data_IF_107379015624
#
_entry.id   IF_107379015624
#
_cell.length_a   1.000
_cell.length_b   1.000
_cell.length_c   1.000
_cell.angle_alpha   90.00
_cell.angle_beta   90.00
_cell.angle_gamma   90.00
#
_symmetry.space_group_name_H-M   'P 1'
#
loop_
_entity.id
_entity.type
_entity.pdbx_description
1 polymer ?
#
# COMPACT_ATOMS: atom_id res chain seq x y z
N UNK A 1 19.15 -2.11 15.04
CA UNK A 1 19.04 -1.09 13.78
C UNK A 1 18.62 -2.41 12.90
N UNK A 2 17.02 -2.30 12.69
CA UNK A 2 16.61 -3.75 11.74
C UNK A 2 16.92 -3.78 10.04
N UNK A 3 17.66 -4.75 9.73
CA UNK A 3 17.96 -4.29 8.30
C UNK A 3 16.66 -4.62 7.45
N UNK A 4 17.04 -3.64 5.67
CA UNK A 4 15.74 -3.55 5.42
C UNK A 4 15.21 -4.70 5.05
N UNK A 5 15.01 -5.53 4.65
CA UNK A 5 14.05 -6.90 4.64
C UNK A 5 13.25 -7.31 5.82
N UNK A 6 13.76 -6.53 7.10
CA UNK A 6 12.49 -7.40 8.11
C UNK A 6 11.84 -6.11 8.38
N UNK A 7 11.97 -5.00 7.88
CA UNK A 7 11.12 -3.66 7.76
C UNK A 7 9.85 -4.26 6.46
N UNK A 8 10.36 -4.53 5.92
CA UNK A 8 9.14 -5.23 5.09
C UNK A 8 7.81 -6.44 5.64
N UNK A 9 8.67 -7.53 6.13
CA UNK A 9 7.86 -8.60 6.82
C UNK A 9 6.72 -8.21 7.61
N UNK A 10 7.33 -6.87 8.40
CA UNK A 10 6.27 -6.46 9.73
C UNK A 10 4.99 -5.15 8.88
N UNK A 11 6.01 -4.60 8.06
CA UNK A 11 4.47 -3.93 7.06
C UNK A 11 3.00 -4.74 6.25
N UNK A 12 3.88 -5.65 5.96
CA UNK A 12 2.79 -6.94 5.55
C UNK A 12 1.88 -7.41 6.43
N UNK A 13 2.24 -7.73 7.47
CA UNK A 13 1.56 -8.12 8.53
C UNK A 13 0.28 -6.73 9.11
N UNK A 14 1.07 -6.11 9.08
CA UNK A 14 0.21 -5.09 9.66
C UNK A 14 -0.68 -4.58 8.75
N UNK A 15 -0.54 -4.71 7.48
CA UNK A 15 -1.65 -4.81 6.27
C UNK A 15 -2.82 -5.57 6.09
N UNK A 16 -1.78 -6.49 6.31
CA UNK A 16 -2.82 -7.68 6.54
C UNK A 16 -4.12 -7.57 7.61
N UNK A 17 -3.29 -7.67 9.03
CA UNK A 17 -4.56 -7.12 9.90
C UNK A 17 -5.31 -6.14 9.86
N UNK A 18 -5.02 -5.03 9.05
CA UNK A 18 -5.84 -3.53 8.82
C UNK A 18 -6.87 -4.35 7.84
N UNK A 19 -6.60 -5.24 6.81
CA UNK A 19 -7.50 -5.44 5.86
C UNK A 19 -8.78 -6.63 6.21
N UNK A 20 -8.15 -7.70 7.43
CA UNK A 20 -9.39 -7.90 8.49
C UNK A 20 -9.99 -7.16 9.18
N UNK A 21 -9.38 -6.19 9.65
CA UNK A 21 -10.24 -5.23 10.33
C UNK A 21 -11.31 -4.12 8.92
N UNK A 22 -11.47 -4.37 7.80
CA UNK A 22 -12.01 -3.45 6.84
C UNK A 22 -11.30 -2.23 6.62
N UNK A 23 -10.25 -2.13 7.01
CA UNK A 23 -9.48 -0.56 6.81
C UNK A 23 -9.22 -0.28 5.03
N UNK A 24 -9.45 0.40 4.57
CA UNK A 24 -8.86 0.85 3.30
C UNK A 24 -7.76 1.00 2.90
N UNK A 25 -7.06 0.28 2.06
CA UNK A 25 -5.56 0.61 2.19
C UNK A 25 -4.84 1.27 0.88
N UNK A 26 -3.94 2.07 1.07
CA UNK A 26 -2.81 1.88 -0.42
C UNK A 26 -1.74 1.54 0.37
N UNK A 27 -1.28 0.29 -0.99
CA UNK A 27 0.07 0.05 -0.74
C UNK A 27 0.94 0.32 -1.54
N UNK A 28 2.31 0.83 -0.48
CA UNK A 28 3.41 1.19 -1.85
C UNK A 28 4.59 0.28 -1.99
N UNK A 29 5.03 -0.25 -2.96
CA UNK A 29 5.63 -0.94 -3.09
C UNK A 29 6.75 -1.02 -4.39
N UNK A 30 7.73 -1.79 -4.85
CA UNK A 30 8.43 -1.78 -6.08
C UNK A 30 7.71 -3.46 -6.53
N UNK A 31 8.05 -3.47 -7.74
CA UNK A 31 7.93 -4.78 -8.36
C UNK A 31 8.14 -5.90 -8.14
N UNK A 32 9.75 -6.06 -7.61
CA UNK A 32 9.97 -7.27 -6.56
C UNK A 32 9.71 -7.77 -5.68
N UNK A 33 8.27 -6.80 -4.77
CA UNK A 33 7.68 -7.48 -4.05
C UNK A 33 6.34 -8.03 -4.37
N UNK A 34 5.66 -7.52 -5.90
CA UNK A 34 4.87 -8.27 -5.78
C UNK A 34 4.42 -9.61 -5.85
N UNK A 35 5.20 -10.58 -5.95
CA UNK A 35 4.53 -11.88 -5.94
C UNK A 35 5.02 -12.47 -4.51
N UNK A 36 5.31 -11.70 -3.21
CA UNK A 36 5.21 -11.86 -1.89
C UNK A 36 4.52 -11.16 -1.25
N UNK A 37 3.58 -10.25 -1.84
CA UNK A 37 2.42 -8.89 -1.12
C UNK A 37 1.23 -9.05 -2.13
N UNK A 38 1.16 -10.63 -3.08
CA UNK A 38 -0.02 -10.68 -3.75
C UNK A 38 -1.31 -10.40 -3.05
N UNK A 39 -1.32 -11.55 -1.87
CA UNK A 39 -2.54 -11.41 -0.74
C UNK A 39 -3.41 -10.05 -0.36
N UNK A 40 -1.98 -9.48 0.56
CA UNK A 40 -1.96 -7.76 0.37
C UNK A 40 -2.37 -6.81 -0.74
N UNK A 41 -1.78 -7.15 -1.74
CA UNK A 41 -2.31 -6.48 -2.96
C UNK A 41 -3.64 -7.09 -2.93
N UNK A 42 -4.14 -7.93 -3.08
CA UNK A 42 -5.09 -8.10 -3.73
C UNK A 42 -6.88 -7.69 -2.62
N UNK A 43 -6.08 -7.02 -1.15
CA UNK A 43 -7.08 -6.73 -0.60
C UNK A 43 -6.94 -4.93 -0.12
N UNK A 44 -5.80 -4.54 -0.90
CA UNK A 44 -5.91 -2.85 -1.01
C UNK A 44 -6.85 -2.13 -2.29
N UNK A 45 -7.25 -1.33 -1.89
CA UNK A 45 -7.74 -0.22 -3.03
C UNK A 45 -7.01 0.21 -4.13
N UNK A 46 -5.45 0.41 -3.69
CA UNK A 46 -4.68 1.13 -4.57
C UNK A 46 -3.36 -0.06 -4.43
N UNK A 47 -2.51 0.04 -5.31
CA UNK A 47 -1.06 -0.43 -5.22
C UNK A 47 0.02 0.57 -5.91
N UNK A 48 0.91 1.03 -5.19
CA UNK A 48 1.43 2.58 -6.03
C UNK A 48 3.33 2.20 -5.69
N UNK A 49 3.87 2.62 -6.81
CA UNK A 49 5.17 2.34 -6.55
C UNK A 49 6.49 3.83 -6.45
N UNK A 50 5.31 4.85 -6.14
CA UNK A 50 5.93 6.24 -5.80
C UNK A 50 5.13 6.47 -5.00
N UNK A 51 5.80 7.97 -4.06
CA UNK A 51 4.78 8.32 -2.86
C UNK A 51 4.26 9.35 -3.63
N UNK A 52 4.57 10.24 -4.44
CA UNK A 52 3.70 11.00 -5.43
C UNK A 52 2.04 10.68 -5.78
N UNK A 53 2.59 9.20 -6.08
CA UNK A 53 0.61 8.40 -6.32
C UNK A 53 0.18 8.25 -5.03
N UNK A 54 0.45 8.03 -3.88
CA UNK A 54 -0.28 8.22 -2.91
C UNK A 54 -0.84 9.36 -2.48
N UNK A 55 -0.14 10.56 -2.56
CA UNK A 55 -0.45 11.67 -2.27
C UNK A 55 -1.53 12.32 -3.28
N UNK A 56 -1.38 11.91 -4.82
CA UNK A 56 -2.40 11.89 -5.73
C UNK A 56 -3.92 10.97 -5.60
N UNK A 57 -4.11 9.95 -4.85
CA UNK A 57 -4.89 9.31 -4.91
C UNK A 57 -5.38 10.23 -3.41
N UNK A 58 -4.95 10.36 -1.99
CA UNK A 58 -5.33 10.92 -1.35
C UNK A 58 -5.98 12.59 -1.68
N UNK A 59 -5.68 13.47 -2.87
CA UNK A 59 -6.48 14.17 -3.28
C UNK A 59 -7.63 13.97 -4.09
N UNK A 60 -7.43 12.94 -4.26
CA UNK A 60 -8.97 12.58 -5.12
C UNK A 60 -10.09 12.06 -4.04
N UNK A 61 -9.32 11.19 -2.90
CA UNK A 61 -10.35 11.06 -1.94
C UNK A 61 -11.05 12.33 -1.31
N UNK A 62 -9.83 13.18 -1.31
CA UNK A 62 -10.57 14.13 -0.51
C UNK A 62 -10.64 15.46 -1.11
N UNK A 63 -11.04 15.35 -2.87
CA UNK A 63 -11.67 16.47 -3.48
C UNK A 63 -12.38 15.95 -4.63
N UNK A 64 -12.37 14.49 -4.61
CA UNK A 64 -13.46 14.44 -5.80
C UNK A 64 -12.38 14.30 -7.29
N UNK A 65 -11.17 14.50 -7.40
CA UNK A 65 -11.17 15.71 -9.09
C UNK A 65 -10.07 14.34 -9.38
N UNK A 66 -10.02 14.32 -10.17
CA UNK A 66 -9.09 12.80 -11.09
C UNK A 66 -7.60 14.31 -11.13
N UNK A 67 -6.90 13.42 -11.13
CA UNK A 67 -5.03 14.26 -11.31
C UNK A 67 -5.11 14.37 -12.45
N UNK A 68 -4.29 15.15 -12.74
CA UNK A 68 -4.03 16.02 -14.62
C UNK A 68 -2.77 15.04 -14.91
#
# INVERSE_FOLDING_TARGET
RFGDKYKQWNAAFDAGYAAALGKSLIILHQDEHQHALKEVDAAALAVVKEPAQVVQILRYVLTGTLPK
#
